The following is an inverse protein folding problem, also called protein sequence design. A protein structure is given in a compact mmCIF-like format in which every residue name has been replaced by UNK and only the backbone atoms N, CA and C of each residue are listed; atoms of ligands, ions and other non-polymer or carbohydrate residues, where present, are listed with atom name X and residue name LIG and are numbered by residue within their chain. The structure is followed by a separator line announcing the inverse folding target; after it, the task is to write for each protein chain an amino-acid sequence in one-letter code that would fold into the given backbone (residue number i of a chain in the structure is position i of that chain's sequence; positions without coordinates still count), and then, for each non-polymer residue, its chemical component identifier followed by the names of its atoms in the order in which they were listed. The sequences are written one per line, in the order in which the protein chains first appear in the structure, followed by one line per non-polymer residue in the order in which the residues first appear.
data_IF_373594315765
#
_entry.id   IF_373594315765
#
_cell.length_a   1.000
_cell.length_b   1.000
_cell.length_c   1.000
_cell.angle_alpha   90.00
_cell.angle_beta   90.00
_cell.angle_gamma   90.00
#
_symmetry.space_group_name_H-M   'P 1'
#
loop_
_entity.id
_entity.type
_entity.pdbx_description
1 polymer ?
#
# COMPACT_ATOMS: atom_id res chain seq x y z
N UNK A 1 -14.64 -27.78 8.98
CA UNK A 1 -14.98 -26.59 7.81
C UNK A 1 -14.20 -27.52 6.56
N UNK A 2 -14.66 -27.47 5.29
CA UNK A 2 -13.46 -27.92 4.15
C UNK A 2 -13.76 -26.60 3.22
N UNK A 3 -11.99 -26.18 3.16
CA UNK A 3 -11.89 -24.69 2.39
C UNK A 3 -11.33 -25.47 1.25
N UNK A 4 -12.30 -25.03 0.09
CA UNK A 4 -12.32 -25.65 -1.26
C UNK A 4 -10.70 -25.07 -1.30
N UNK A 5 -9.57 -25.76 -2.27
CA UNK A 5 -8.01 -25.21 -2.70
C UNK A 5 -7.39 -24.71 -1.68
N UNK A 6 -7.86 -25.11 -0.57
CA UNK A 6 -6.95 -25.05 0.77
C UNK A 6 -5.53 -26.17 0.78
N UNK A 7 -5.11 -26.46 -0.37
CA UNK A 7 -3.72 -26.93 -0.35
C UNK A 7 -3.14 -26.52 -1.74
N UNK A 8 -3.72 -25.49 -2.54
CA UNK A 8 -3.22 -24.46 -2.86
C UNK A 8 -2.87 -23.11 -2.60
N UNK A 9 -3.31 -22.45 -1.65
CA UNK A 9 -3.79 -21.46 -0.85
C UNK A 9 -2.95 -20.94 0.12
N UNK A 10 -3.17 -21.92 0.83
CA UNK A 10 -2.64 -22.24 2.72
C UNK A 10 -0.76 -22.36 2.68
N UNK A 11 -0.27 -21.48 3.41
CA UNK A 11 1.27 -21.37 3.69
C UNK A 11 1.49 -21.83 5.25
N UNK A 12 2.08 -22.56 5.31
CA UNK A 12 2.95 -22.93 6.64
C UNK A 12 3.88 -22.25 7.02
N UNK A 13 3.24 -21.18 8.36
CA UNK A 13 4.51 -20.19 8.82
C UNK A 13 5.24 -20.86 9.36
N UNK A 14 5.83 -21.96 10.01
CA UNK A 14 6.84 -22.96 10.80
C UNK A 14 6.57 -22.48 12.27
N UNK A 15 5.18 -21.39 12.32
CA UNK A 15 5.35 -20.96 14.13
C UNK A 15 3.71 -21.63 14.19
N UNK A 16 3.82 -22.20 15.52
CA UNK A 16 2.18 -22.82 16.35
C UNK A 16 1.84 -21.36 16.64
N UNK A 17 0.01 -21.20 16.40
CA UNK A 17 -0.49 -19.74 16.81
C UNK A 17 -0.30 -19.99 18.09
N UNK A 18 0.09 -20.75 19.33
CA UNK A 18 0.00 -20.71 20.23
C UNK A 18 1.40 -20.06 21.13
N UNK A 19 2.22 -20.24 20.19
CA UNK A 19 3.60 -19.40 20.47
C UNK A 19 3.67 -18.27 19.68
N UNK A 20 2.76 -17.81 18.80
CA UNK A 20 2.75 -16.24 18.45
C UNK A 20 2.10 -15.18 18.88
N UNK A 21 3.05 -14.16 19.24
CA UNK A 21 2.26 -13.27 19.88
C UNK A 21 1.48 -12.46 19.08
N UNK A 22 0.82 -11.41 20.06
CA UNK A 22 -0.22 -10.19 18.82
C UNK A 22 0.77 -9.94 18.13
N UNK A 23 1.76 -8.91 17.91
CA UNK A 23 2.67 -8.14 16.72
C UNK A 23 2.97 -9.10 15.72
N UNK A 24 3.66 -10.43 15.99
CA UNK A 24 3.90 -10.99 15.11
C UNK A 24 2.08 -11.31 14.26
N UNK A 25 1.62 -12.19 15.03
CA UNK A 25 0.06 -12.30 14.65
C UNK A 25 -0.58 -11.69 13.67
N UNK A 26 -0.51 -10.11 14.28
CA UNK A 26 -0.55 -9.33 13.02
C UNK A 26 0.15 -8.78 11.49
N UNK A 27 1.33 -9.28 11.95
CA UNK A 27 2.11 -8.93 10.59
C UNK A 27 1.94 -10.32 9.53
N UNK A 28 1.79 -11.47 9.70
CA UNK A 28 1.14 -12.59 9.54
C UNK A 28 -0.41 -12.59 8.86
N UNK A 29 -1.35 -11.90 9.69
CA UNK A 29 -2.27 -11.45 9.17
C UNK A 29 -2.52 -10.48 8.04
N UNK A 30 -1.81 -9.26 8.04
CA UNK A 30 -1.55 -8.43 6.88
C UNK A 30 -0.85 -9.62 5.20
N UNK A 31 -0.41 -10.52 5.48
CA UNK A 31 0.17 -11.48 4.09
C UNK A 31 -1.14 -12.10 3.60
N UNK A 32 -2.38 -12.06 4.17
CA UNK A 32 -3.39 -12.43 3.41
C UNK A 32 -4.17 -11.35 2.34
N UNK A 33 -3.42 -9.88 2.93
CA UNK A 33 -3.52 -9.34 1.88
C UNK A 33 -2.94 -8.16 1.76
N UNK A 34 -3.28 -7.05 2.77
CA UNK A 34 -2.75 -5.56 2.45
C UNK A 34 -1.61 -5.54 2.20
N UNK A 35 -0.60 -6.03 3.14
CA UNK A 35 0.27 -6.02 2.99
C UNK A 35 0.88 -6.10 1.81
N UNK A 36 0.50 -7.39 1.01
CA UNK A 36 1.11 -7.87 -0.13
C UNK A 36 0.18 -7.21 -1.71
N UNK A 37 -0.99 -6.51 -1.33
CA UNK A 37 -1.22 -5.47 -1.88
C UNK A 37 -0.53 -4.49 -2.10
N UNK A 38 -0.07 -3.79 -0.66
CA UNK A 38 1.15 -3.01 -1.10
C UNK A 38 2.31 -3.46 -1.80
N UNK A 39 2.60 -4.62 -1.71
CA UNK A 39 3.68 -4.83 -2.47
C UNK A 39 3.59 -5.14 -3.76
N UNK A 40 2.54 -5.95 -3.77
CA UNK A 40 1.96 -5.85 -5.35
C UNK A 40 1.79 -4.86 -6.66
N UNK A 41 1.75 -3.77 -5.77
CA UNK A 41 1.81 -2.71 -6.67
C UNK A 41 3.30 -1.48 -6.40
N UNK A 42 4.07 -2.02 -5.21
CA UNK A 42 5.34 -1.63 -5.82
C UNK A 42 5.98 -2.84 -6.63
N UNK A 43 5.91 -4.30 -7.00
CA UNK A 43 6.42 -5.11 -7.82
C UNK A 43 6.11 -4.60 -8.88
N UNK A 44 5.07 -3.93 -9.68
CA UNK A 44 4.50 -4.14 -10.77
C UNK A 44 4.80 -2.70 -10.93
N UNK A 45 5.02 -1.50 -10.40
CA UNK A 45 5.77 -0.39 -10.38
C UNK A 45 7.20 -0.87 -10.64
N UNK A 46 8.33 -1.86 -10.19
CA UNK A 46 9.21 -1.91 -10.56
C UNK A 46 10.02 -1.09 -9.70
N UNK A 47 9.73 -0.66 -8.64
CA UNK A 47 10.10 -0.44 -7.43
C UNK A 47 11.75 -0.80 -7.33
N UNK A 48 12.52 -0.13 -7.22
CA UNK A 48 13.89 -0.53 -6.71
C UNK A 48 14.93 0.40 -6.44
N UNK A 49 15.96 0.35 -6.03
CA UNK A 49 17.59 0.96 -6.05
C UNK A 49 17.11 2.38 -7.03
N UNK A 50 17.69 4.03 -6.80
CA UNK A 50 17.56 4.49 -7.65
C UNK A 50 16.13 5.17 -8.05
N UNK A 51 15.07 4.49 -7.47
CA UNK A 51 13.68 5.04 -7.79
C UNK A 51 13.13 5.71 -6.47
N UNK A 52 12.30 6.66 -6.74
CA UNK A 52 11.88 7.79 -6.51
C UNK A 52 10.19 7.21 -6.66
N UNK A 53 10.10 7.03 -5.02
CA UNK A 53 7.98 6.40 -5.44
C UNK A 53 7.34 7.45 -4.51
N UNK A 54 5.96 7.67 -5.26
CA UNK A 54 5.42 8.63 -4.68
C UNK A 54 4.13 7.40 -4.16
N UNK A 55 3.51 7.45 -3.10
CA UNK A 55 2.10 6.33 -2.79
C UNK A 55 0.93 7.65 -2.42
N UNK A 56 0.10 7.02 -3.16
CA UNK A 56 -1.41 8.41 -3.07
C UNK A 56 -2.31 7.17 -2.17
N UNK A 57 -2.80 7.96 -0.65
CA UNK A 57 -3.17 6.90 0.14
C UNK A 57 -2.74 6.37 1.51
N UNK A 58 -2.77 6.81 2.46
CA UNK A 58 -2.67 6.62 3.78
C UNK A 58 -3.43 6.01 4.75
N UNK A 59 -4.23 5.25 3.91
CA UNK A 59 -4.93 4.08 4.53
C UNK A 59 -3.81 2.24 4.55
N UNK A 60 -4.08 1.08 5.37
CA UNK A 60 -3.51 0.27 5.28
C UNK A 60 -3.27 -0.42 4.02
N UNK A 61 -3.28 0.12 3.13
CA UNK A 61 -2.87 -0.78 1.39
C UNK A 61 -1.63 0.49 1.30
N UNK A 62 -1.96 1.59 1.28
CA UNK A 62 -0.92 2.62 1.14
C UNK A 62 0.32 2.76 2.39
N UNK A 63 -0.23 2.40 3.27
CA UNK A 63 1.04 2.31 4.26
C UNK A 63 1.96 1.07 3.85
N UNK A 64 1.64 -0.17 3.85
CA UNK A 64 2.51 -1.30 3.41
C UNK A 64 2.73 -1.00 2.15
N UNK A 65 2.03 -0.01 1.13
CA UNK A 65 3.23 0.15 0.04
C UNK A 65 4.18 0.71 0.35
N UNK A 66 4.29 1.96 0.95
CA UNK A 66 5.36 2.53 1.52
C UNK A 66 6.61 1.54 2.05
N UNK A 67 6.18 0.76 3.29
CA UNK A 67 7.18 -0.49 3.95
C UNK A 67 7.32 -1.47 2.57
N UNK A 68 6.55 -1.42 1.61
CA UNK A 68 7.28 -2.33 0.74
C UNK A 68 8.41 -2.11 -0.52
N UNK A 69 7.79 -0.46 -0.46
CA UNK A 69 8.72 0.04 -1.78
C UNK A 69 10.16 -0.14 -0.91
N UNK A 70 10.65 0.65 0.13
CA UNK A 70 11.34 0.64 1.52
C UNK A 70 12.34 -0.69 1.25
N UNK A 71 11.54 -1.75 1.65
CA UNK A 71 12.09 -3.40 1.23
C UNK A 71 12.66 -3.48 -0.55
N UNK A 72 11.82 -2.79 -1.47
CA UNK A 72 12.44 -3.49 -2.40
C UNK A 72 13.70 -2.29 -2.81
N UNK A 73 14.05 -1.29 -1.93
CA UNK A 73 15.38 -0.46 -1.84
C UNK A 73 15.35 1.15 -2.71
N UNK A 74 13.62 1.56 -2.34
CA UNK A 74 13.86 2.68 -2.72
C UNK A 74 14.24 3.85 -1.56
N UNK A 75 15.02 4.85 -1.92
CA UNK A 75 15.69 5.99 -1.36
C UNK A 75 14.69 6.41 -0.68
N UNK A 76 14.07 7.26 -1.88
CA UNK A 76 13.01 8.32 -0.97
C UNK A 76 11.49 7.84 -1.63
N UNK A 77 10.63 8.12 -0.98
CA UNK A 77 9.24 7.85 -0.66
C UNK A 77 8.35 8.50 -0.53
N UNK A 78 7.77 9.80 -1.12
CA UNK A 78 6.74 10.64 -0.72
C UNK A 78 5.45 10.27 -0.36
N UNK A 79 4.51 9.92 0.79
CA UNK A 79 3.52 9.48 1.01
C UNK A 79 2.56 10.46 0.87
N UNK A 80 1.39 10.72 0.03
CA UNK A 80 0.68 11.74 -0.06
C UNK A 80 -0.76 10.82 1.02
N UNK A 81 -1.21 11.88 1.92
CA UNK A 81 -1.93 11.14 3.08
C UNK A 81 -2.21 12.60 3.86
N UNK A 82 -2.99 12.97 4.96
CA UNK A 82 -3.80 14.14 5.20
C UNK A 82 -4.29 13.28 7.18
N UNK A 83 -4.03 11.86 7.42
CA UNK A 83 -4.13 11.47 8.21
C UNK A 83 -3.25 11.69 9.49
N UNK A 84 -3.22 12.93 10.18
CA UNK A 84 -1.54 12.70 10.72
C UNK A 84 -0.95 11.57 11.26
N UNK A 85 -1.77 11.20 12.14
CA UNK A 85 -1.61 9.58 12.97
C UNK A 85 -1.30 8.56 11.80
N UNK A 86 -1.31 8.60 10.62
CA UNK A 86 -1.57 7.46 9.56
C UNK A 86 0.01 7.68 8.68
N UNK A 87 0.04 9.54 8.47
CA UNK A 87 1.33 9.73 8.05
C UNK A 87 2.22 9.58 8.84
N UNK A 88 2.16 9.84 10.21
CA UNK A 88 3.46 9.76 11.02
C UNK A 88 3.85 8.00 11.39
N UNK A 89 3.04 6.89 11.09
CA UNK A 89 3.26 5.58 11.07
C UNK A 89 3.54 5.45 10.31
N UNK A 90 3.46 6.45 8.38
CA UNK A 90 3.94 6.12 7.08
C UNK A 90 5.16 6.15 7.51
N UNK A 91 6.06 7.31 8.05
CA UNK A 91 7.20 8.02 8.22
C UNK A 91 8.22 6.89 9.10
N UNK A 92 7.75 6.18 10.17
CA UNK A 92 8.05 4.98 10.52
C UNK A 92 8.24 3.68 9.55
N UNK A 93 7.42 3.93 8.98
CA UNK A 93 7.38 2.97 7.87
C UNK A 93 8.71 2.77 6.65
N UNK A 94 9.00 4.31 6.78
CA UNK A 94 9.76 4.57 6.30
C UNK A 94 9.35 5.57 4.67
N UNK A 95 8.20 6.36 4.82
CA UNK A 95 8.26 7.44 4.40
C UNK A 95 9.43 8.08 4.59
N UNK A 96 10.09 8.88 3.51
CA UNK A 96 11.16 10.38 3.44
C UNK A 96 10.46 11.56 3.91
N UNK A 97 9.21 11.73 3.13
CA UNK A 97 7.98 12.91 3.00
C UNK A 97 6.91 12.40 3.03
N UNK A 98 6.23 13.59 3.53
CA UNK A 98 4.77 13.80 3.71
C UNK A 98 4.28 14.71 3.11
N UNK A 99 3.08 14.82 2.27
CA UNK A 99 2.52 15.56 1.54
C UNK A 99 1.10 15.61 1.77
N UNK A 100 0.29 16.20 2.31
CA UNK A 100 -1.23 16.41 3.08
C UNK A 100 -2.27 17.01 1.89
N UNK A 101 -1.61 18.20 0.77
CA UNK A 101 -2.49 18.44 0.29
C UNK A 101 -2.58 17.29 -1.10
N UNK A 102 -3.77 18.07 -2.23
CA UNK A 102 -4.32 16.97 -2.74
C UNK A 102 -4.75 17.85 -4.02
N UNK A 103 -4.98 16.99 -5.25
CA UNK A 103 -5.14 17.51 -6.58
C UNK A 103 -4.08 18.27 -6.61
N UNK A 104 -3.82 19.76 -8.06
CA UNK A 104 -3.06 20.82 -8.23
C UNK A 104 -2.06 20.68 -7.43
N UNK A 105 -2.08 21.42 -6.22
CA UNK A 105 -1.61 22.11 -5.16
C UNK A 105 -0.73 20.27 -4.73
N UNK A 106 -1.29 19.53 -4.31
CA UNK A 106 -0.56 18.20 -3.45
C UNK A 106 0.55 17.36 -4.94
N UNK A 107 -0.05 17.82 -6.38
CA UNK A 107 1.23 17.56 -7.51
C UNK A 107 2.16 18.77 -7.56
N UNK A 108 1.68 19.57 -7.33
CA UNK A 108 2.72 20.78 -7.32
C UNK A 108 4.00 20.74 -6.45
N UNK A 109 3.66 20.06 -4.89
CA UNK A 109 4.52 19.82 -3.71
C UNK A 109 5.39 18.64 -3.92
N UNK A 110 5.02 17.25 -4.90
CA UNK A 110 5.60 16.53 -5.06
C UNK A 110 6.57 16.69 -6.06
N UNK A 111 6.16 17.55 -7.50
CA UNK A 111 7.35 18.27 -8.06
C UNK A 111 8.37 18.99 -7.71
N UNK A 112 8.24 19.85 -6.61
CA UNK A 112 8.59 20.68 -6.25
C UNK A 112 9.90 19.66 -5.56
N UNK A 113 9.35 18.82 -4.78
CA UNK A 113 9.92 17.74 -3.59
C UNK A 113 10.97 17.29 -4.77
N UNK A 114 10.79 16.94 -6.10
CA UNK A 114 11.61 16.06 -7.17
C UNK A 114 11.71 16.88 -8.43
N UNK A 115 12.51 18.23 -8.08
CA UNK A 115 13.57 19.07 -9.04
C UNK A 115 12.37 19.17 -10.34
N UNK A 116 10.84 19.25 -9.92
CA UNK A 116 10.11 19.35 -10.97
C UNK A 116 9.84 18.03 -11.87
N UNK A 117 10.26 17.63 -11.89
CA UNK A 117 10.53 15.65 -12.47
C UNK A 117 9.27 14.85 -12.17
N UNK A 118 8.81 14.72 -10.97
CA UNK A 118 7.74 13.95 -10.26
C UNK A 118 8.42 12.61 -10.43
N UNK A 119 7.47 11.16 -9.78
CA UNK A 119 8.78 10.25 -9.26
C UNK A 119 8.55 9.31 -10.28
N UNK A 120 9.12 8.34 -10.19
CA UNK A 120 9.57 7.19 -11.07
C UNK A 120 8.11 6.07 -10.92
N UNK A 121 7.91 6.20 -9.49
CA UNK A 121 6.41 5.21 -9.64
C UNK A 121 5.93 6.11 -9.11
N UNK A 122 4.23 5.80 -9.32
CA UNK A 122 3.42 6.39 -8.41
C UNK A 122 2.33 4.71 -7.77
N UNK A 123 2.25 4.89 -6.65
CA UNK A 123 1.05 3.66 -6.33
C UNK A 123 0.47 4.50 -6.00
N UNK A 124 -1.11 4.09 -6.44
CA UNK A 124 -2.21 4.76 -6.09
C UNK A 124 -3.11 3.66 -5.07
N UNK A 125 -3.29 3.94 -4.06
CA UNK A 125 -4.08 3.15 -3.29
C UNK A 125 -5.41 3.49 -2.76
N UNK A 126 -6.06 4.24 -3.48
CA UNK A 126 -7.19 5.05 -2.70
C UNK A 126 -8.80 4.83 -3.80
N UNK A 127 -8.32 3.96 -5.16
CA UNK A 127 -9.20 4.19 -6.49
C UNK A 127 -10.42 5.14 -6.60
N UNK A 128 -10.32 6.55 -6.16
CA UNK A 128 -10.97 7.32 -6.78
C UNK A 128 -10.23 7.77 -8.08
N UNK A 129 -11.47 8.42 -8.92
CA UNK A 129 -10.97 9.06 -10.12
C UNK A 129 -10.32 10.53 -9.73
N UNK A 130 -10.31 11.58 -9.10
CA UNK A 130 -9.33 12.28 -8.25
C UNK A 130 -8.12 12.00 -8.04
N UNK A 131 -7.59 10.98 -7.37
CA UNK A 131 -6.14 9.94 -7.17
C UNK A 131 -5.56 9.29 -8.26
N UNK A 132 -6.51 8.91 -8.96
CA UNK A 132 -6.28 8.43 -10.41
C UNK A 132 -5.48 9.94 -10.77
N UNK A 133 -6.35 11.17 -11.45
CA UNK A 133 -5.93 11.97 -11.97
C UNK A 133 -4.29 12.71 -11.35
N UNK A 134 -4.61 12.73 -9.96
CA UNK A 134 -3.43 13.47 -9.39
C UNK A 134 -1.93 12.43 -9.41
N UNK A 135 -2.19 11.01 -10.07
CA UNK A 135 -0.91 10.15 -10.16
C UNK A 135 -0.50 10.55 -11.89
N UNK A 136 -0.87 11.18 -12.50
CA UNK A 136 -0.36 11.47 -13.46
C UNK A 136 0.20 13.04 -13.41
N UNK A 137 -0.51 13.87 -12.73
CA UNK A 137 0.19 14.90 -12.54
C UNK A 137 1.80 14.94 -11.76
N UNK A 138 1.55 13.33 -10.74
CA UNK A 138 2.92 13.36 -9.89
C UNK A 138 3.94 12.62 -10.76
N UNK A 139 3.14 11.52 -11.90
CA UNK A 139 4.48 10.84 -12.26
C UNK A 139 5.42 11.67 -13.20
N UNK A 140 7.04 11.13 -13.11
CA UNK A 140 7.80 11.70 -14.26
C UNK A 140 7.34 10.64 -15.72
N UNK A 141 8.21 11.65 -16.45
CA UNK A 141 7.69 11.23 -18.21
C UNK A 141 8.91 9.89 -18.44
N UNK A 142 8.06 8.88 -18.50
CA UNK A 142 8.71 7.71 -18.73
C UNK A 142 8.72 6.65 -17.41
N UNK A 143 7.49 7.35 -16.52
CA UNK A 143 7.64 6.57 -14.89
C UNK A 143 5.95 5.71 -15.27
N UNK A 144 5.90 5.18 -14.33
CA UNK A 144 4.95 4.31 -13.67
C UNK A 144 3.91 4.40 -12.70
N UNK A 145 2.52 4.24 -13.21
CA UNK A 145 1.93 4.51 -12.17
C UNK A 145 1.05 2.67 -12.14
N UNK A 146 1.50 2.74 -10.43
CA UNK A 146 0.47 1.18 -10.42
C UNK A 146 -0.45 1.01 -9.26
N UNK A 147 -1.65 0.64 -10.03
CA UNK A 147 -2.93 1.10 -9.57
C UNK A 147 -3.22 -0.33 -8.49
N UNK A 148 -3.57 -0.12 -7.16
CA UNK A 148 -4.35 -1.12 -6.56
C UNK A 148 -5.59 -0.91 -5.60
N UNK A 149 -5.63 0.69 -5.66
CA UNK A 149 -6.98 1.10 -5.28
C UNK A 149 -7.98 0.57 -6.19
N UNK A 150 -9.35 0.20 -5.75
CA UNK A 150 -10.34 -0.41 -6.14
C UNK A 150 -11.21 0.52 -6.87
N UNK A 151 -11.13 0.77 -8.81
CA UNK A 151 -11.96 2.07 -9.30
C UNK A 151 -13.17 2.01 -8.70
N UNK A 152 -13.97 3.44 -8.47
CA UNK A 152 -15.39 3.27 -8.14
C UNK A 152 -16.02 3.77 -9.47
N UNK A 153 -15.25 3.92 -11.05
CA UNK A 153 -14.89 4.39 -12.02
C UNK A 153 -14.80 3.22 -13.25
N UNK A 154 -15.79 3.28 -14.03
CA UNK A 154 -15.52 2.30 -15.28
C UNK A 154 -14.13 2.89 -16.19
N UNK A 155 -14.91 4.03 -16.50
CA UNK A 155 -13.91 4.86 -17.46
C UNK A 155 -12.54 6.00 -16.86
N UNK A 156 -11.51 5.85 -17.65
CA UNK A 156 -10.15 6.56 -17.19
C UNK A 156 -9.37 7.08 -18.68
N UNK A 157 -9.25 8.25 -18.40
CA UNK A 157 -8.30 8.46 -19.43
C UNK A 157 -6.98 8.18 -19.79
N UNK A 158 -6.36 7.23 -20.70
CA UNK A 158 -5.17 6.79 -20.99
C UNK A 158 -4.57 7.58 -22.49
N UNK A 159 -5.20 8.28 -22.49
CA UNK A 159 -5.07 9.01 -24.26
C UNK A 159 -3.49 10.10 -24.21
N UNK A 160 -3.48 10.88 -25.31
CA UNK A 160 -2.06 12.02 -25.06
C UNK A 160 -2.33 12.36 -24.63
N UNK A 161 -3.48 13.48 -23.73
CA UNK A 161 -2.97 14.54 -22.51
C UNK A 161 -2.82 13.45 -21.34
N UNK A 162 -2.97 12.51 -21.38
CA UNK A 162 -2.76 11.70 -19.77
C UNK A 162 -1.42 10.87 -19.92
N UNK A 163 -1.55 9.65 -20.38
CA UNK A 163 -0.59 8.73 -20.38
C UNK A 163 0.56 8.74 -20.80
N UNK A 164 -0.08 8.66 -22.57
CA UNK A 164 0.45 8.09 -24.09
C UNK A 164 1.72 9.51 -24.63
N UNK A 165 1.57 10.80 -24.36
CA UNK A 165 2.44 11.88 -24.57
C UNK A 165 3.50 11.93 -23.62
N UNK A 166 3.49 11.18 -22.24
CA UNK A 166 4.86 11.41 -21.27
C UNK A 166 5.00 10.00 -21.59
N UNK A 167 4.61 9.03 -22.29
CA UNK A 167 5.15 7.45 -22.24
C UNK A 167 5.04 6.85 -20.66
N UNK A 168 3.84 7.39 -20.57
CA UNK A 168 3.95 6.43 -18.94
C UNK A 168 3.15 5.04 -18.99
N UNK A 169 3.61 4.21 -18.22
CA UNK A 169 3.04 2.56 -18.09
C UNK A 169 2.21 2.84 -17.07
N UNK A 170 1.06 2.25 -17.26
CA UNK A 170 -0.27 2.07 -16.25
C UNK A 170 -0.33 0.62 -15.85
N UNK A 171 -0.22 0.08 -14.66
CA UNK A 171 0.11 -1.01 -14.09
C UNK A 171 -0.92 -1.49 -13.00
N UNK A 172 -0.55 -3.23 -12.36
CA UNK A 172 -1.16 -3.05 -11.37
C UNK A 172 -2.62 -4.31 -11.03
N UNK A 173 -3.62 -3.88 -10.38
CA UNK A 173 -4.50 -4.67 -10.35
C UNK A 173 -5.26 -5.34 -9.29
N UNK A 174 -5.39 -6.01 -8.68
CA UNK A 174 -5.72 -7.57 -7.70
C UNK A 174 -4.61 -8.00 -7.86
N UNK A 175 -4.20 -8.32 -6.48
CA UNK A 175 -3.29 -8.68 -5.66
C UNK A 175 -2.94 -10.07 -6.15
N UNK A 176 -2.21 -11.09 -6.71
CA UNK A 176 -2.45 -12.34 -6.62
C UNK A 176 -1.41 -12.50 -4.94
N UNK A 177 -1.98 -12.32 -3.86
CA UNK A 177 -0.96 -12.27 -2.68
C UNK A 177 -0.27 -13.64 -2.56
N UNK A 178 -1.16 -14.96 -2.96
CA UNK A 178 -0.42 -16.05 -2.47
C UNK A 178 0.77 -16.22 -3.11
N UNK A 179 1.05 -15.45 -4.14
CA UNK A 179 2.48 -15.67 -5.37
C UNK A 179 3.67 -14.82 -4.42
N UNK A 180 3.50 -14.27 -3.97
CA UNK A 180 4.56 -13.20 -2.79
C UNK A 180 4.60 -13.90 -1.08
N UNK A 181 3.52 -14.82 -0.83
CA UNK A 181 3.72 -15.23 0.70
C UNK A 181 5.30 -15.58 0.84
N UNK A 182 5.64 -17.27 0.23
CA UNK A 182 6.65 -17.78 0.42
C UNK A 182 8.00 -16.93 0.64
N UNK A 183 7.81 -15.41 -0.67
CA UNK A 183 9.38 -14.52 -0.63
C UNK A 183 9.54 -13.54 0.45
N UNK A 184 7.73 -13.02 0.84
CA UNK A 184 8.18 -12.32 1.93
C UNK A 184 8.33 -12.91 3.50
N UNK A 185 7.08 -13.96 3.31
CA UNK A 185 7.41 -14.51 4.78
C UNK A 185 8.49 -14.79 5.77
N UNK A 186 9.85 -14.53 5.86
CA UNK A 186 10.97 -14.63 6.27
C UNK A 186 11.08 -13.46 6.60
N UNK A 187 10.94 -12.14 5.66
CA UNK A 187 11.31 -10.84 6.35
C UNK A 187 10.19 -10.74 7.65
N UNK A 188 9.28 -11.14 7.61
CA UNK A 188 8.00 -10.88 8.87
C UNK A 188 8.61 -12.00 9.92
N UNK A 189 8.97 -13.04 9.49
CA UNK A 189 9.32 -13.79 10.64
C UNK A 189 10.44 -13.56 11.37
N UNK A 190 11.40 -12.42 10.75
CA UNK A 190 13.07 -12.52 11.37
C UNK A 190 12.78 -11.23 12.16
N UNK A 191 11.34 -10.56 11.80
CA UNK A 191 11.32 -9.17 12.28
C UNK A 191 12.03 -8.25 11.55
N UNK A 192 12.39 -7.97 9.95
CA UNK A 192 12.84 -7.44 8.99
C UNK A 192 12.02 -6.14 8.81
N UNK A 193 10.76 -6.80 8.66
CA UNK A 193 9.29 -5.60 8.36
C UNK A 193 8.41 -6.18 9.43
N UNK A 194 7.77 -5.09 10.07
CA UNK A 194 6.81 -5.27 11.13
C UNK A 194 5.52 -4.82 10.21
N UNK A 195 4.67 -5.37 9.13
CA UNK A 195 3.86 -4.91 8.50
C UNK A 195 2.32 -4.80 9.25
N UNK A 196 2.39 -5.73 10.56
CA UNK A 196 1.63 -5.30 11.57
C UNK A 196 0.97 -4.37 11.61
N UNK A 197 1.85 -3.07 12.01
CA UNK A 197 2.08 -2.40 12.83
C UNK A 197 0.72 -1.53 11.86
N UNK A 198 -0.08 -1.66 11.07
CA UNK A 198 -1.45 -0.91 10.60
C UNK A 198 -2.62 -1.69 11.14
N UNK A 199 -1.85 -2.37 12.45
CA UNK A 199 -3.55 -2.99 12.86
C UNK A 199 -3.25 -2.06 14.40
N UNK A 200 -4.41 -0.87 14.36
CA UNK A 200 -4.53 -0.08 15.60
C UNK A 200 -5.38 -0.23 16.26
N UNK A 201 -6.02 -1.53 16.18
CA UNK A 201 -7.48 -2.07 17.09
C UNK A 201 -7.31 -3.35 17.15
N UNK A 202 -7.91 -4.46 17.86
CA UNK A 202 -8.05 -5.30 18.07
C UNK A 202 -9.55 -5.40 19.23
N UNK A 203 -10.35 -6.20 18.23
CA UNK A 203 -11.75 -6.38 18.98
C UNK A 203 -12.13 -7.89 19.10
N UNK A 204 -13.36 -8.60 19.48
CA UNK A 204 -13.74 -9.51 19.99
C UNK A 204 -14.26 -10.14 18.20
N UNK A 205 -14.47 -11.12 17.73
CA UNK A 205 -15.10 -11.32 16.91
C UNK A 205 -16.41 -10.89 16.89
N UNK A 206 -17.69 -11.51 17.97
CA UNK A 206 -18.55 -10.90 18.19
C UNK A 206 -19.04 -8.91 18.06
N UNK A 207 -18.00 -8.61 18.32
CA UNK A 207 -17.77 -6.78 17.63
C UNK A 207 -17.56 -6.34 16.37
N UNK A 208 -17.49 -7.37 15.32
CA UNK A 208 -17.25 -7.48 14.27
C UNK A 208 -18.06 -6.04 13.49
N UNK A 209 -19.58 -5.89 14.09
CA UNK A 209 -19.92 -4.44 13.22
C UNK A 209 -19.29 -3.59 13.97
N UNK A 210 -19.36 -3.18 15.02
CA UNK A 210 -18.46 -2.09 15.40
C UNK A 210 -16.74 -1.61 14.65
N UNK A 211 -16.24 -3.29 14.50
CA UNK A 211 -14.95 -2.60 13.81
C UNK A 211 -15.11 -2.33 12.54
N UNK A 212 -16.29 -2.32 12.05
CA UNK A 212 -16.77 -2.00 10.61
C UNK A 212 -16.85 -0.53 10.57
N UNK A 213 -17.81 -0.08 12.13
CA UNK A 213 -18.41 1.36 11.87
C UNK A 213 -16.46 2.31 11.97
N UNK A 214 -15.89 2.00 12.89
CA UNK A 214 -14.59 2.35 13.66
C UNK A 214 -14.00 2.45 12.12
N UNK A 215 -13.58 1.62 11.38
CA UNK A 215 -12.77 1.71 9.67
C UNK A 215 -13.66 3.40 9.00
N UNK A 216 -15.11 3.10 8.86
CA UNK A 216 -15.59 3.74 7.83
C UNK A 216 -15.73 5.18 8.64
N UNK A 217 -15.42 5.32 10.14
CA UNK A 217 -15.77 6.69 10.49
C UNK A 217 -14.12 7.03 10.89
N UNK A 218 -12.99 6.18 10.56
CA UNK A 218 -12.10 6.49 10.12
C UNK A 218 -11.31 6.83 11.10
N UNK A 219 -12.06 6.34 12.39
CA UNK A 219 -11.49 6.46 13.93
C UNK A 219 -10.43 4.83 14.22
N UNK A 220 -10.50 4.10 13.16
CA UNK A 220 -9.25 3.05 13.23
C UNK A 220 -8.75 2.93 11.96
N UNK A 221 -7.21 3.04 11.48
CA UNK A 221 -6.70 2.09 10.40
C UNK A 221 -7.24 0.84 9.90
N UNK A 222 -6.94 -0.14 10.87
CA UNK A 222 -7.35 -1.49 10.36
C UNK A 222 -7.25 -2.57 12.25
N UNK A 223 -8.48 -3.16 11.85
CA UNK A 223 -8.92 -3.49 13.28
C UNK A 223 -8.47 -5.06 13.36
N UNK A 224 -8.15 -5.95 14.09
CA UNK A 224 -7.52 -7.33 14.29
C UNK A 224 -8.63 -8.09 14.94
N UNK A 225 -9.43 -9.03 14.55
CA UNK A 225 -10.46 -9.40 15.08
C UNK A 225 -9.99 -10.98 16.02
N UNK A 226 -10.53 -11.10 17.34
CA UNK A 226 -10.08 -12.33 18.03
C UNK A 226 -11.22 -13.03 18.20
N UNK A 227 -11.32 -14.82 17.54
CA UNK A 227 -12.62 -15.25 17.85
C UNK A 227 -12.96 -15.91 19.29
#
# INVERSE_FOLDING_TARGET
MRIPLADGTLVKTGTALADTDEPMLNSLLTLSDVFLTGHHAAHMGRVGPGRTVTVIGDGAVGLSAVLASRRLGAERVVLMGRHTDRTDLGVELGATDVVPERGEEGVARVRDLTDGQGTHVVIEAVGHMPAYQQAYGVVRVGGVISRVGVPQYEDAPVGWGSLFGRNITLTGGPAPVRAYIEDVLPDVLSGRIDPGRVFDRTLPLDQVAEAYRAMDAREALKVALVP
#
